data_IF_354007955058
#
_entry.id   IF_354007955058
#
_cell.length_a   1.000
_cell.length_b   1.000
_cell.length_c   1.000
_cell.angle_alpha   90.00
_cell.angle_beta   90.00
_cell.angle_gamma   90.00
#
_symmetry.space_group_name_H-M   'P 1'
#
loop_
_entity.id
_entity.type
_entity.pdbx_description
1 polymer ?
#
# COMPACT_ATOMS: atom_id res chain seq x y z
N UNK A 1 -37.23 -7.99 10.25
CA UNK A 1 -37.49 -9.00 9.48
C UNK A 1 -36.02 -9.52 7.89
N UNK A 2 -36.42 -11.11 8.03
CA UNK A 2 -35.63 -12.02 7.16
C UNK A 2 -36.38 -11.93 6.57
N UNK A 3 -35.70 -11.57 5.28
CA UNK A 3 -36.57 -11.67 3.87
C UNK A 3 -36.08 -12.96 3.16
N UNK A 4 -36.87 -13.88 3.12
CA UNK A 4 -36.75 -15.11 2.58
C UNK A 4 -36.75 -14.82 0.93
N UNK A 5 -35.90 -14.56 0.41
CA UNK A 5 -35.91 -14.82 -1.09
C UNK A 5 -36.46 -16.27 -1.71
N UNK A 6 -36.88 -16.44 -2.01
CA UNK A 6 -37.16 -17.72 -2.96
C UNK A 6 -36.86 -17.84 -4.62
N UNK A 7 -35.90 -18.44 -5.09
CA UNK A 7 -35.76 -18.94 -6.16
C UNK A 7 -36.52 -19.40 -7.30
N UNK A 8 -37.08 -18.28 -8.12
CA UNK A 8 -38.06 -19.02 -9.10
C UNK A 8 -37.38 -19.49 -10.50
N UNK A 9 -37.89 -20.86 -10.47
CA UNK A 9 -37.40 -21.04 -12.17
C UNK A 9 -37.52 -19.94 -13.44
N UNK A 10 -36.78 -19.73 -14.20
CA UNK A 10 -36.94 -18.87 -15.46
C UNK A 10 -36.71 -17.33 -15.10
N UNK A 11 -36.94 -16.64 -13.31
CA UNK A 11 -35.97 -15.34 -12.96
C UNK A 11 -35.03 -15.21 -13.37
N UNK A 12 -34.30 -13.99 -13.21
CA UNK A 12 -33.54 -13.62 -13.39
C UNK A 12 -32.68 -12.70 -12.23
N UNK A 13 -31.42 -13.19 -11.78
CA UNK A 13 -31.09 -12.87 -10.33
C UNK A 13 -29.70 -12.42 -10.96
N UNK A 14 -28.90 -11.76 -10.36
CA UNK A 14 -27.14 -11.02 -10.13
C UNK A 14 -26.34 -11.35 -9.48
N UNK A 15 -25.21 -11.89 -9.52
CA UNK A 15 -23.92 -12.23 -8.59
C UNK A 15 -23.00 -10.98 -9.04
N UNK A 16 -21.57 -11.74 -8.29
CA UNK A 16 -20.41 -11.19 -8.79
C UNK A 16 -19.88 -11.68 -10.56
N UNK A 17 -20.56 -12.78 -11.03
CA UNK A 17 -19.53 -13.22 -11.81
C UNK A 17 -20.71 -12.48 -13.08
N UNK A 18 -21.73 -12.28 -12.80
CA UNK A 18 -22.98 -11.26 -13.55
C UNK A 18 -24.39 -11.80 -13.50
N UNK A 19 -25.46 -11.47 -14.68
CA UNK A 19 -26.64 -12.12 -14.49
C UNK A 19 -26.68 -13.31 -14.89
N UNK A 20 -27.52 -14.30 -14.11
CA UNK A 20 -28.02 -15.56 -14.46
C UNK A 20 -29.60 -15.53 -14.32
N UNK A 21 -30.11 -16.66 -14.96
CA UNK A 21 -30.84 -17.14 -15.10
C UNK A 21 -31.37 -18.72 -14.62
N UNK A 22 -32.40 -18.67 -13.35
CA UNK A 22 -32.87 -20.15 -12.46
C UNK A 22 -33.05 -21.24 -13.54
N UNK A 23 -32.78 -22.18 -13.46
CA UNK A 23 -33.04 -23.08 -15.02
C UNK A 23 -34.28 -23.94 -13.92
N UNK A 24 -33.52 -24.69 -12.85
CA UNK A 24 -34.26 -25.52 -12.14
C UNK A 24 -33.93 -25.51 -10.76
N UNK A 25 -34.82 -25.46 -10.02
CA UNK A 25 -34.64 -26.63 -8.60
C UNK A 25 -34.36 -27.30 -8.49
N UNK A 26 -33.39 -27.87 -7.58
CA UNK A 26 -32.45 -29.55 -7.54
C UNK A 26 -32.97 -30.15 -6.13
N UNK A 27 -33.04 -31.45 -5.63
CA UNK A 27 -33.29 -31.58 -4.88
C UNK A 27 -32.48 -31.04 -3.41
N UNK A 28 -32.49 -31.61 -2.46
CA UNK A 28 -31.53 -31.12 -1.05
C UNK A 28 -31.52 -29.63 -1.53
N UNK A 29 -32.27 -28.49 -1.55
CA UNK A 29 -31.80 -27.11 -1.68
C UNK A 29 -30.73 -26.23 -2.51
N UNK A 30 -30.60 -27.47 -3.66
CA UNK A 30 -29.44 -27.29 -5.29
C UNK A 30 -30.01 -26.25 -5.71
N UNK A 31 -29.67 -25.45 -7.09
CA UNK A 31 -30.31 -25.02 -8.42
C UNK A 31 -29.63 -24.83 -9.01
N UNK A 32 -29.86 -24.84 -10.25
CA UNK A 32 -29.42 -24.81 -11.76
C UNK A 32 -29.23 -23.67 -12.51
N UNK A 33 -28.51 -23.03 -12.97
CA UNK A 33 -28.38 -21.49 -13.31
C UNK A 33 -27.74 -20.98 -14.52
N UNK A 34 -28.11 -20.72 -15.30
CA UNK A 34 -27.51 -20.01 -16.74
C UNK A 34 -26.88 -18.96 -16.42
N UNK A 35 -25.69 -18.42 -16.88
CA UNK A 35 -25.39 -17.11 -16.78
C UNK A 35 -25.43 -16.38 -18.34
N UNK A 36 -25.73 -15.15 -18.29
CA UNK A 36 -26.71 -14.76 -19.57
C UNK A 36 -25.34 -13.76 -20.18
N UNK A 37 -24.58 -14.05 -20.05
CA UNK A 37 -23.08 -13.68 -20.52
C UNK A 37 -22.20 -14.32 -21.61
N UNK A 38 -22.04 -15.81 -21.11
CA UNK A 38 -21.39 -16.90 -21.69
C UNK A 38 -22.03 -18.22 -21.84
N UNK A 39 -23.73 -18.05 -21.57
CA UNK A 39 -24.26 -19.21 -21.32
C UNK A 39 -23.95 -20.52 -20.55
N UNK A 40 -22.94 -20.13 -19.64
CA UNK A 40 -22.50 -21.51 -19.18
C UNK A 40 -23.29 -21.54 -17.79
N UNK A 41 -23.63 -23.20 -17.51
CA UNK A 41 -24.49 -23.79 -17.12
C UNK A 41 -23.96 -24.01 -15.41
N UNK A 42 -24.29 -23.72 -14.39
CA UNK A 42 -23.66 -24.03 -13.19
C UNK A 42 -24.73 -24.36 -12.03
N UNK A 43 -24.22 -25.43 -11.14
CA UNK A 43 -25.16 -25.55 -9.83
C UNK A 43 -24.47 -24.86 -8.63
N UNK A 44 -25.68 -24.38 -8.34
CA UNK A 44 -25.63 -23.78 -6.58
C UNK A 44 -25.93 -24.34 -5.68
N UNK A 45 -25.29 -24.69 -4.51
CA UNK A 45 -25.47 -25.33 -3.04
C UNK A 45 -25.90 -24.24 -1.98
N UNK A 46 -26.92 -24.81 -1.29
CA UNK A 46 -27.53 -23.74 -0.10
C UNK A 46 -26.54 -22.84 0.43
N UNK A 47 -25.30 -22.99 0.43
CA UNK A 47 -24.19 -21.80 0.58
C UNK A 47 -24.55 -20.73 0.20
N UNK A 48 -23.84 -21.13 -1.29
CA UNK A 48 -24.09 -19.92 -2.40
C UNK A 48 -24.90 -19.36 -2.33
N UNK A 49 -26.47 -20.00 -2.61
CA UNK A 49 -27.74 -19.13 -2.43
C UNK A 49 -28.11 -18.16 -1.02
N UNK A 50 -27.41 -19.04 -0.05
CA UNK A 50 -27.48 -18.37 1.25
C UNK A 50 -26.78 -16.96 1.06
N UNK A 51 -25.35 -16.84 0.37
CA UNK A 51 -24.60 -15.59 -0.12
C UNK A 51 -25.17 -15.08 -0.94
N UNK A 52 -25.94 -15.29 -2.12
CA UNK A 52 -26.25 -14.47 -2.58
C UNK A 52 -27.87 -13.37 -2.36
N UNK A 53 -28.47 -14.40 -1.31
CA UNK A 53 -29.86 -13.50 -0.81
C UNK A 53 -28.91 -12.36 0.14
N UNK A 54 -27.91 -12.99 0.86
CA UNK A 54 -27.12 -11.68 2.32
C UNK A 54 -27.20 -10.71 1.20
N UNK A 55 -26.17 -10.77 -0.17
CA UNK A 55 -25.89 -9.58 -0.92
C UNK A 55 -26.54 -8.84 -1.52
N UNK A 56 -27.77 -9.31 -1.64
CA UNK A 56 -29.14 -8.31 -2.31
C UNK A 56 -30.10 -7.82 -1.23
N UNK A 57 -29.35 -8.26 -0.16
CA UNK A 57 -30.36 -7.81 1.40
C UNK A 57 -29.23 -6.43 1.41
N UNK A 58 -28.21 -6.85 1.24
CA UNK A 58 -27.29 -5.74 1.49
C UNK A 58 -26.96 -4.41 0.17
N UNK A 59 -27.60 -4.79 -0.83
CA UNK A 59 -27.46 -4.08 -1.99
C UNK A 59 -28.89 -2.85 -1.44
N UNK A 60 -29.80 -3.55 -1.31
CA UNK A 60 -31.42 -3.05 -0.97
C UNK A 60 -31.14 -1.93 0.15
N UNK A 61 -30.45 -2.62 1.46
CA UNK A 61 -30.10 -1.21 2.76
C UNK A 61 -29.14 -0.59 1.72
N UNK A 62 -28.30 -0.57 1.01
CA UNK A 62 -27.16 0.51 0.51
C UNK A 62 -28.54 1.42 -0.09
N UNK A 63 -29.19 0.89 -1.38
CA UNK A 63 -29.97 1.91 -1.52
C UNK A 63 -31.10 2.40 -1.22
N UNK A 64 -31.37 1.57 0.29
CA UNK A 64 -32.82 2.82 1.08
C UNK A 64 -31.66 3.97 1.70
N UNK A 65 -30.25 3.58 2.47
CA UNK A 65 -28.90 4.50 3.00
C UNK A 65 -29.43 5.40 2.00
N UNK A 66 -28.78 5.68 0.69
CA UNK A 66 -28.41 6.18 -0.49
C UNK A 66 -29.52 7.23 -0.45
N UNK A 67 -31.06 6.73 -0.41
CA UNK A 67 -32.55 7.59 -0.89
C UNK A 67 -32.41 8.30 0.45
N UNK A 68 -32.91 7.57 1.50
CA UNK A 68 -32.81 8.51 2.95
C UNK A 68 -31.67 9.65 2.86
N UNK A 69 -30.50 9.77 2.63
CA UNK A 69 -29.46 10.53 2.46
C UNK A 69 -29.47 11.26 1.21
N UNK A 70 -30.29 11.49 0.36
CA UNK A 70 -30.50 12.47 -0.80
C UNK A 70 -31.75 13.06 0.01
N UNK A 71 -31.01 14.62 0.99
CA UNK A 71 -31.81 15.78 0.84
C UNK A 71 -32.67 16.01 -0.26
N UNK A 72 -34.18 16.01 0.11
CA UNK A 72 -35.22 16.59 -0.68
C UNK A 72 -34.35 17.93 -1.47
N UNK A 73 -33.77 18.16 -2.37
CA UNK A 73 -33.54 19.33 -3.18
C UNK A 73 -34.58 20.51 -2.27
N UNK A 74 -33.23 21.17 -1.74
CA UNK A 74 -34.05 23.11 -1.02
C UNK A 74 -34.61 23.48 -2.33
N UNK A 75 -36.20 24.02 -1.78
CA UNK A 75 -36.50 24.98 -3.19
C UNK A 75 -36.02 26.06 -3.65
N UNK A 76 -35.86 26.15 -4.82
CA UNK A 76 -34.76 26.85 -5.66
C UNK A 76 -35.17 28.42 -5.10
N UNK A 77 -33.92 29.20 -4.74
CA UNK A 77 -34.14 30.68 -3.65
C UNK A 77 -35.17 31.34 -5.25
N UNK A 78 -35.97 31.70 -4.83
CA UNK A 78 -37.11 32.86 -5.86
C UNK A 78 -36.23 33.82 -6.54
N UNK A 79 -36.16 33.73 -7.99
CA UNK A 79 -34.81 34.48 -8.67
C UNK A 79 -35.26 36.09 -8.03
N UNK A 80 -33.80 36.41 -8.38
CA UNK A 80 -34.03 38.12 -7.98
C UNK A 80 -34.54 38.77 -9.16
N UNK A 81 -35.62 39.57 -8.45
CA UNK A 81 -36.32 40.63 -9.53
C UNK A 81 -35.45 41.40 -10.11
N UNK A 82 -34.81 41.04 -11.47
CA UNK A 82 -34.12 41.86 -12.28
C UNK A 82 -34.81 43.66 -12.30
N UNK A 83 -33.70 44.78 -11.56
CA UNK A 83 -34.02 46.06 -11.25
C UNK A 83 -33.07 46.61 -12.97
N UNK A 84 -34.08 46.67 -13.91
CA UNK A 84 -34.06 47.52 -15.16
C UNK A 84 -33.41 48.90 -15.05
N UNK A 85 -32.35 48.76 -15.60
CA UNK A 85 -30.92 50.51 -15.68
C UNK A 85 -31.60 50.68 -16.77
N UNK A 86 -32.13 52.50 -16.66
CA UNK A 86 -31.89 53.10 -18.04
C UNK A 86 -30.91 54.75 -17.50
N UNK A 87 -30.53 54.65 -19.07
CA UNK A 87 -28.94 55.50 -19.33
C UNK A 87 -29.24 56.92 -19.20
N UNK A 88 -27.97 57.42 -18.58
CA UNK A 88 -27.71 58.92 -18.63
C UNK A 88 -26.72 59.87 -18.56
N UNK A 89 -26.11 60.37 -19.86
CA UNK A 89 -25.00 60.81 -20.49
C UNK A 89 -24.53 61.73 -19.26
N UNK A 90 -23.34 62.07 -19.62
CA UNK A 90 -21.87 63.41 -19.61
C UNK A 90 -21.89 64.21 -19.50
N UNK A 91 -20.94 65.37 -18.55
CA UNK A 91 -20.22 66.17 -18.59
C UNK A 91 -19.05 66.52 -17.66
N UNK A 92 -17.97 66.71 -18.10
CA UNK A 92 -16.92 67.93 -17.22
C UNK A 92 -16.07 67.20 -16.69
N UNK A 93 -14.83 67.62 -16.15
CA UNK A 93 -13.72 68.43 -16.40
C UNK A 93 -12.85 68.72 -15.55
N UNK A 94 -11.38 69.16 -16.07
CA UNK A 94 -10.41 69.51 -15.00
C UNK A 94 -9.95 68.84 -14.06
N UNK A 95 -8.59 68.52 -13.58
CA UNK A 95 -7.68 69.13 -14.42
C UNK A 95 -5.91 69.03 -13.35
N UNK A 96 -5.05 69.04 -13.65
CA UNK A 96 -3.33 69.27 -13.30
C UNK A 96 -2.85 68.37 -13.41
N UNK A 97 -1.44 68.77 -13.50
CA UNK A 97 -0.41 68.78 -12.79
C UNK A 97 0.47 67.95 -11.98
N UNK A 98 1.80 67.26 -12.62
CA UNK A 98 3.03 68.10 -13.16
C UNK A 98 3.89 66.62 -13.39
N UNK A 99 5.01 66.76 -13.75
CA UNK A 99 6.48 67.48 -14.33
C UNK A 99 7.39 66.36 -13.47
N UNK A 100 7.96 65.60 -14.59
CA UNK A 100 9.40 64.88 -14.13
C UNK A 100 10.50 65.90 -15.09
N UNK A 101 11.59 65.91 -13.82
CA UNK A 101 12.61 66.41 -14.20
C UNK A 101 13.88 66.13 -12.98
N UNK A 102 15.11 65.45 -13.49
CA UNK A 102 16.46 65.06 -13.56
C UNK A 102 16.38 64.46 -11.87
N UNK A 103 17.86 63.45 -12.23
CA UNK A 103 18.96 63.46 -11.21
C UNK A 103 19.96 64.17 -11.43
N UNK A 104 20.82 64.63 -10.21
CA UNK A 104 22.35 64.57 -10.44
C UNK A 104 23.61 63.62 -9.93
N UNK A 105 24.58 64.14 -9.82
CA UNK A 105 25.67 62.80 -9.50
C UNK A 105 26.11 63.02 -8.42
N UNK A 106 27.08 62.55 -7.83
CA UNK A 106 28.07 62.37 -6.82
C UNK A 106 28.59 63.36 -5.79
N UNK A 107 29.75 63.56 -4.70
CA UNK A 107 30.60 62.51 -5.16
C UNK A 107 31.17 62.41 -3.45
N UNK A 108 32.06 61.18 -2.99
CA UNK A 108 33.27 61.22 -2.33
C UNK A 108 33.12 60.85 -1.07
N UNK A 109 34.08 60.50 0.03
CA UNK A 109 34.59 60.74 0.85
C UNK A 109 35.14 60.30 2.09
N UNK A 110 35.33 59.02 2.96
CA UNK A 110 36.56 59.32 3.68
C UNK A 110 35.92 58.95 5.21
N UNK A 111 36.61 58.69 5.91
CA UNK A 111 37.37 58.23 7.10
C UNK A 111 36.99 57.57 8.49
N UNK A 112 37.22 56.51 9.15
CA UNK A 112 37.66 56.55 10.52
C UNK A 112 36.20 56.36 11.77
N UNK A 113 36.40 55.54 12.28
CA UNK A 113 37.37 54.53 13.19
C UNK A 113 37.22 54.27 14.44
N UNK A 114 37.17 53.32 15.16
CA UNK A 114 37.26 53.33 17.04
C UNK A 114 36.01 52.12 17.31
N UNK A 115 36.70 51.14 18.15
CA UNK A 115 36.61 50.18 19.37
C UNK A 115 35.15 49.48 19.80
N UNK A 116 35.48 48.35 19.56
CA UNK A 116 34.87 47.23 20.50
C UNK A 116 34.28 47.43 21.42
N UNK A 117 33.40 45.88 21.76
CA UNK A 117 32.44 45.68 23.10
C UNK A 117 31.57 46.32 23.55
N UNK A 118 30.86 45.97 24.90
CA UNK A 118 30.36 44.15 24.17
C UNK A 118 28.49 43.78 24.51
N UNK A 119 28.22 42.64 24.16
CA UNK A 119 27.45 41.96 24.43
C UNK A 119 25.99 41.83 24.92
N UNK A 120 24.75 42.07 24.37
CA UNK A 120 23.30 41.08 24.86
C UNK A 120 22.89 40.51 24.09
N UNK A 121 22.33 39.74 24.29
CA UNK A 121 21.42 38.80 23.28
C UNK A 121 20.41 39.02 22.80
N UNK A 122 19.52 40.13 22.22
CA UNK A 122 18.38 40.25 21.38
C UNK A 122 18.31 39.14 19.98
N UNK A 123 17.49 38.78 19.51
CA UNK A 123 16.91 38.18 18.48
C UNK A 123 16.67 38.49 17.23
N UNK A 124 17.00 38.08 16.28
CA UNK A 124 15.88 38.67 15.08
C UNK A 124 15.75 37.43 14.17
N UNK A 125 14.46 37.13 13.85
CA UNK A 125 13.78 37.79 12.71
C UNK A 125 14.52 37.38 11.58
N UNK A 126 13.75 36.13 10.60
CA UNK A 126 13.85 35.57 9.44
C UNK A 126 13.64 37.02 8.69
N UNK A 127 14.11 36.91 7.30
CA UNK A 127 13.71 37.95 6.12
C UNK A 127 13.49 36.78 4.93
N UNK A 128 12.62 37.03 4.18
CA UNK A 128 12.50 36.05 3.11
C UNK A 128 13.31 36.42 2.18
N UNK A 129 14.11 35.61 1.07
CA UNK A 129 14.75 35.63 0.03
C UNK A 129 14.11 35.14 -1.33
N UNK A 130 13.29 35.55 -1.85
CA UNK A 130 13.51 35.45 -3.30
C UNK A 130 14.25 35.65 -4.18
N UNK A 131 14.69 34.78 -5.01
CA UNK A 131 15.76 34.94 -6.21
C UNK A 131 15.32 33.86 -7.32
N UNK A 132 14.80 34.19 -8.45
CA UNK A 132 14.32 33.62 -9.50
C UNK A 132 15.50 33.36 -10.14
N UNK A 133 15.86 32.02 -10.70
CA UNK A 133 17.10 31.45 -11.62
C UNK A 133 16.46 31.32 -12.60
N UNK A 134 16.58 32.08 -14.10
CA UNK A 134 15.86 31.75 -15.43
C UNK A 134 17.19 30.37 -16.13
N UNK A 135 16.36 29.13 -16.12
CA UNK A 135 17.38 28.18 -16.79
C UNK A 135 17.59 28.35 -18.51
N UNK A 136 18.80 28.59 -18.97
CA UNK A 136 19.15 28.58 -19.98
C UNK A 136 18.54 27.23 -20.90
N UNK A 137 18.05 27.01 -21.67
CA UNK A 137 18.17 25.98 -22.47
C UNK A 137 19.45 26.19 -23.61
N UNK A 138 20.44 24.81 -23.27
CA UNK A 138 21.45 24.33 -24.31
C UNK A 138 20.65 23.44 -25.12
N UNK A 139 20.71 23.77 -26.60
CA UNK A 139 20.52 22.79 -27.30
C UNK A 139 21.78 21.71 -27.62
N UNK A 140 21.63 20.52 -27.47
CA UNK A 140 22.80 19.37 -27.47
C UNK A 140 22.52 18.86 -29.11
N UNK A 141 23.71 19.51 -29.59
CA UNK A 141 24.02 18.33 -31.19
C UNK A 141 23.60 16.76 -31.41
N UNK A 142 22.66 16.25 -31.72
CA UNK A 142 22.66 14.92 -32.13
C UNK A 142 23.97 14.71 -33.49
N UNK A 143 24.85 14.10 -32.55
CA UNK A 143 25.88 13.17 -33.66
C UNK A 143 25.63 12.04 -34.27
N UNK A 144 24.91 11.58 -35.23
CA UNK A 144 24.35 9.97 -35.65
C UNK A 144 25.81 8.99 -35.11
N UNK A 145 25.79 8.41 -34.53
CA UNK A 145 27.03 7.21 -33.95
C UNK A 145 26.63 6.30 -35.21
N UNK A 146 27.47 5.43 -35.36
CA UNK A 146 27.10 4.21 -36.91
C UNK A 146 26.31 3.00 -36.04
N UNK A 147 26.23 2.35 -36.73
CA UNK A 147 25.69 0.97 -35.94
C UNK A 147 26.51 -0.06 -35.77
N UNK A 148 26.78 -0.39 -34.55
CA UNK A 148 27.59 -1.12 -33.78
C UNK A 148 27.23 -2.76 -34.27
N UNK A 149 27.67 -3.35 -34.92
CA UNK A 149 27.85 -4.25 -35.32
C UNK A 149 27.74 -5.46 -33.79
N UNK A 150 26.75 -6.36 -33.79
CA UNK A 150 26.41 -7.25 -32.86
C UNK A 150 27.62 -8.67 -33.20
N UNK A 151 28.38 -9.01 -32.35
CA UNK A 151 28.66 -10.38 -32.64
C UNK A 151 28.02 -11.63 -32.93
N UNK A 152 28.32 -12.56 -33.76
CA UNK A 152 27.48 -13.52 -34.03
C UNK A 152 26.69 -14.54 -32.78
N UNK A 153 25.77 -14.59 -33.01
CA UNK A 153 25.21 -15.32 -31.60
C UNK A 153 25.45 -16.71 -31.40
N UNK A 154 26.18 -17.12 -30.49
CA UNK A 154 26.13 -18.37 -29.70
C UNK A 154 25.11 -19.14 -29.62
N UNK A 155 25.02 -19.74 -30.50
CA UNK A 155 24.18 -21.11 -30.28
C UNK A 155 23.47 -21.80 -28.77
N UNK A 156 23.17 -20.86 -27.91
CA UNK A 156 22.66 -21.28 -26.62
C UNK A 156 21.71 -22.51 -26.53
N UNK A 157 22.03 -23.51 -26.48
CA UNK A 157 20.95 -24.70 -26.30
C UNK A 157 19.35 -24.74 -25.57
N UNK A 158 18.70 -25.17 -26.51
CA UNK A 158 17.34 -25.38 -25.87
C UNK A 158 17.31 -26.51 -24.76
N UNK A 159 16.61 -25.69 -23.75
CA UNK A 159 15.67 -25.25 -23.61
C UNK A 159 15.38 -24.70 -21.78
N UNK A 160 15.60 -23.93 -21.49
CA UNK A 160 14.75 -23.39 -20.07
C UNK A 160 13.30 -22.99 -20.41
N UNK A 161 13.00 -22.62 -21.56
CA UNK A 161 11.82 -22.28 -21.52
C UNK A 161 10.69 -22.66 -20.69
N UNK A 162 10.19 -21.97 -20.41
CA UNK A 162 9.28 -21.81 -18.79
C UNK A 162 9.35 -21.93 -17.80
N UNK A 163 10.22 -21.54 -17.24
CA UNK A 163 10.48 -21.45 -15.64
C UNK A 163 9.95 -20.51 -14.80
N UNK A 164 8.18 -19.82 -15.31
CA UNK A 164 7.43 -18.44 -15.55
C UNK A 164 7.35 -18.19 -13.58
N UNK A 165 7.71 -18.92 -12.83
CA UNK A 165 7.67 -18.97 -11.84
C UNK A 165 9.02 -17.93 -11.05
N UNK A 166 9.95 -17.90 -11.85
CA UNK A 166 11.57 -17.44 -11.53
C UNK A 166 11.53 -16.40 -12.01
N UNK A 167 10.42 -15.50 -12.92
CA UNK A 167 10.06 -14.13 -12.73
C UNK A 167 9.61 -13.39 -11.66
N UNK A 168 8.93 -13.99 -10.70
CA UNK A 168 8.51 -13.58 -9.16
C UNK A 168 9.64 -13.96 -8.33
N UNK A 169 10.72 -14.44 -8.29
CA UNK A 169 11.72 -14.60 -7.83
C UNK A 169 12.61 -13.31 -7.11
N UNK A 170 12.82 -12.93 -8.03
CA UNK A 170 13.55 -11.25 -8.21
C UNK A 170 12.71 -10.09 -7.22
N UNK A 171 11.01 -10.30 -7.18
CA UNK A 171 10.52 -9.73 -6.47
C UNK A 171 10.80 -9.61 -4.70
N UNK A 172 11.28 -8.07 -4.67
CA UNK A 172 11.00 -8.00 -2.89
C UNK A 172 9.90 -8.07 -2.17
N UNK A 173 8.71 -6.83 -3.04
CA UNK A 173 7.80 -6.42 -2.44
C UNK A 173 7.49 -5.16 -3.39
N UNK A 174 6.59 -4.44 -2.28
CA UNK A 174 6.29 -3.05 -2.72
C UNK A 174 6.26 -1.77 -1.97
N UNK A 175 6.75 -0.62 -2.87
CA UNK A 175 7.23 0.56 -2.47
C UNK A 175 8.61 0.65 -2.11
N UNK A 176 9.77 1.40 -1.52
CA UNK A 176 10.94 1.67 -1.61
C UNK A 176 11.61 0.95 -0.70
N UNK A 177 12.85 0.97 -1.40
CA UNK A 177 14.29 0.09 -0.80
C UNK A 177 14.75 1.03 0.44
N UNK A 178 14.81 2.29 0.16
CA UNK A 178 15.65 3.49 1.02
C UNK A 178 14.33 3.69 2.12
N UNK A 179 13.16 2.82 2.23
CA UNK A 179 12.05 3.70 3.36
C UNK A 179 12.29 3.68 4.57
N UNK A 180 11.81 4.36 5.36
CA UNK A 180 11.85 4.72 6.51
C UNK A 180 11.38 3.52 7.71
N UNK A 181 10.21 3.09 7.48
CA UNK A 181 9.41 1.76 7.66
C UNK A 181 9.48 0.52 6.49
N UNK A 182 9.98 -0.75 7.63
CA UNK A 182 9.88 -1.53 6.53
C UNK A 182 8.43 -2.57 7.57
N UNK A 183 7.71 -3.16 6.75
CA UNK A 183 7.03 -4.42 7.12
C UNK A 183 7.27 -5.52 6.80
N UNK A 184 7.40 -6.90 7.52
CA UNK A 184 8.09 -8.00 6.58
C UNK A 184 7.22 -8.89 7.35
N UNK A 185 6.23 -9.21 6.55
CA UNK A 185 5.20 -10.31 7.05
C UNK A 185 5.82 -12.29 6.97
N UNK A 186 5.28 -12.37 7.57
CA UNK A 186 5.57 -14.05 7.61
C UNK A 186 4.84 -14.94 5.71
N UNK A 187 3.71 -14.25 5.40
CA UNK A 187 2.57 -14.49 4.33
C UNK A 187 2.01 -15.90 4.59
N UNK A 188 1.04 -15.82 5.78
CA UNK A 188 0.58 -16.70 5.62
C UNK A 188 -1.51 -16.61 5.71
N UNK A 189 -1.58 -15.36 4.44
CA UNK A 189 -2.86 -15.10 3.74
C UNK A 189 -2.67 -14.00 3.10
N UNK A 190 -2.79 -14.45 1.73
CA UNK A 190 -3.10 -14.53 0.75
C UNK A 190 -4.81 -14.15 1.04
N UNK A 191 -5.42 -13.28 0.21
CA UNK A 191 -7.24 -12.77 0.67
C UNK A 191 -7.73 -14.21 0.20
N UNK A 192 -8.64 -14.89 0.87
CA UNK A 192 -9.57 -15.78 0.89
C UNK A 192 -10.18 -15.85 -0.10
N UNK A 193 -10.40 -14.43 -0.96
CA UNK A 193 -11.38 -14.30 -2.30
C UNK A 193 -11.16 -13.58 -3.17
N UNK A 194 -9.73 -14.03 -3.80
CA UNK A 194 -9.04 -13.47 -4.93
C UNK A 194 -8.16 -11.77 -4.33
N UNK A 195 -7.46 -11.65 -5.00
CA UNK A 195 -7.47 -10.73 -6.27
C UNK A 195 -6.22 -11.22 -7.54
N UNK A 196 -5.53 -11.58 -7.47
CA UNK A 196 -4.20 -11.93 -8.01
C UNK A 196 -3.70 -13.45 -7.41
N UNK A 197 -4.16 -14.16 -8.40
CA UNK A 197 -3.99 -15.56 -9.05
C UNK A 197 -2.19 -15.56 -9.07
N UNK A 198 -1.59 -16.64 -8.98
CA UNK A 198 0.20 -16.53 -9.05
C UNK A 198 0.34 -16.60 -10.80
N UNK A 199 -0.59 -17.13 -11.38
CA UNK A 199 -0.32 -16.95 -13.05
C UNK A 199 -0.80 -15.45 -13.32
N UNK A 200 -1.44 -14.90 -12.35
CA UNK A 200 -1.50 -13.47 -13.15
C UNK A 200 -0.38 -12.16 -12.54
N UNK A 201 0.04 -12.77 -11.58
CA UNK A 201 1.20 -12.08 -10.65
C UNK A 201 2.22 -12.64 -11.91
N UNK A 202 2.76 -13.86 -12.43
CA UNK A 202 3.78 -13.94 -13.31
C UNK A 202 3.01 -12.88 -14.44
N UNK A 203 1.82 -12.70 -15.13
CA UNK A 203 1.77 -12.11 -16.63
C UNK A 203 2.08 -10.34 -16.07
N UNK A 204 1.96 -10.30 -15.59
CA UNK A 204 2.08 -8.79 -14.88
C UNK A 204 3.30 -8.02 -14.69
N UNK A 205 4.20 -7.61 -16.04
CA UNK A 205 5.50 -7.19 -15.83
C UNK A 205 5.96 -6.49 -14.36
N UNK A 206 4.81 -5.94 -13.42
CA UNK A 206 5.58 -4.67 -12.66
C UNK A 206 6.14 -6.09 -11.70
N UNK A 207 5.45 -7.11 -11.39
CA UNK A 207 5.93 -8.31 -10.43
C UNK A 207 7.33 -8.97 -11.21
N UNK A 208 7.53 -8.78 -12.21
CA UNK A 208 9.11 -8.78 -12.94
C UNK A 208 10.08 -8.17 -12.58
N UNK A 209 10.13 -7.53 -11.74
CA UNK A 209 10.95 -6.22 -11.24
C UNK A 209 11.01 -6.39 -9.72
N UNK A 210 12.10 -6.31 -8.96
CA UNK A 210 12.13 -5.95 -7.64
C UNK A 210 11.28 -5.26 -6.67
N UNK A 211 10.86 -4.58 -6.97
CA UNK A 211 9.95 -3.67 -6.55
C UNK A 211 9.08 -3.42 -7.45
N UNK A 212 7.42 -2.99 -6.95
CA UNK A 212 6.36 -2.83 -7.66
C UNK A 212 5.34 -1.95 -6.97
N UNK A 213 4.70 -0.87 -7.31
CA UNK A 213 3.79 0.53 -6.62
C UNK A 213 2.74 -0.67 -6.26
N UNK A 214 2.56 -0.32 -4.66
CA UNK A 214 1.44 -0.89 -4.35
C UNK A 214 -0.03 -0.26 -4.97
N UNK A 215 -0.11 0.76 -6.03
CA UNK A 215 -1.36 1.50 -6.84
C UNK A 215 -1.66 0.36 -7.17
N UNK A 216 -1.00 -0.26 -8.12
CA UNK A 216 -1.39 -1.32 -9.08
C UNK A 216 -2.37 -2.29 -8.06
N UNK A 217 -1.96 -2.84 -7.21
CA UNK A 217 -2.42 -3.93 -6.45
C UNK A 217 -3.96 -3.10 -5.82
N UNK A 218 -3.72 -1.68 -5.04
CA UNK A 218 -4.74 -1.42 -4.19
C UNK A 218 -6.13 -1.05 -5.33
N UNK A 219 -5.54 -0.16 -6.19
CA UNK A 219 -7.05 0.11 -7.49
C UNK A 219 -7.58 -1.29 -8.00
N UNK A 220 -6.74 -2.57 -8.19
CA UNK A 220 -7.35 -4.00 -8.21
C UNK A 220 -8.42 -3.91 -7.42
N UNK A 221 -8.07 -4.12 -6.00
CA UNK A 221 -8.44 -4.59 -4.61
C UNK A 221 -10.10 -3.98 -4.47
N UNK A 222 -9.55 -2.47 -5.11
CA UNK A 222 -10.95 -1.53 -4.38
C UNK A 222 -12.22 -1.88 -5.59
N UNK A 223 -11.72 -2.19 -6.89
CA UNK A 223 -12.67 -2.33 -7.89
C UNK A 223 -13.52 -3.91 -7.49
N UNK A 224 -12.81 -4.88 -6.91
CA UNK A 224 -13.19 -6.04 -6.30
C UNK A 224 -14.03 -6.36 -5.08
N UNK A 225 -13.51 -5.38 -4.34
CA UNK A 225 -14.06 -5.28 -2.74
C UNK A 225 -14.79 -3.88 -2.37
N UNK A 226 -14.78 -3.04 -3.19
CA UNK A 226 -15.67 -1.51 -2.59
C UNK A 226 -15.17 -1.42 -1.09
N UNK A 227 -13.69 -2.00 -0.60
CA UNK A 227 -13.21 -1.73 0.51
C UNK A 227 -12.22 -0.43 0.19
N UNK A 228 -12.28 0.87 0.87
CA UNK A 228 -11.67 1.64 0.60
C UNK A 228 -9.89 1.41 1.60
N UNK A 229 -9.98 0.47 2.47
CA UNK A 229 -8.74 0.50 3.29
C UNK A 229 -7.86 -1.43 2.91
N UNK A 230 -8.04 -1.97 1.66
CA UNK A 230 -7.64 -3.17 1.17
C UNK A 230 -7.71 -4.37 2.26
N UNK A 231 -6.42 -4.84 2.64
CA UNK A 231 -6.30 -5.91 2.95
C UNK A 231 -5.88 -5.23 4.56
N UNK A 232 -7.05 -5.57 5.70
CA UNK A 232 -6.72 -5.48 7.37
C UNK A 232 -5.65 -5.27 7.75
N UNK A 233 -4.43 -5.93 7.21
CA UNK A 233 -2.99 -6.13 7.46
C UNK A 233 -2.69 -4.78 6.91
N UNK A 234 -2.66 -4.36 5.63
CA UNK A 234 -2.06 -3.40 5.03
C UNK A 234 -2.76 -1.86 6.00
N UNK A 235 -4.01 -1.76 6.62
CA UNK A 235 -5.03 -1.14 6.81
C UNK A 235 -3.60 -0.60 8.36
N UNK A 236 -3.29 -2.14 9.43
CA UNK A 236 -2.84 -1.26 10.21
C UNK A 236 -1.20 -1.30 10.28
N UNK A 237 -0.66 -1.38 9.08
CA UNK A 237 0.82 -1.11 8.63
C UNK A 237 0.77 1.05 8.48
N UNK A 238 -0.75 0.90 7.85
CA UNK A 238 -0.88 2.23 7.43
C UNK A 238 -1.13 3.15 8.81
N UNK A 239 -1.32 2.57 9.92
CA UNK A 239 -1.84 3.26 11.45
C UNK A 239 -1.23 3.51 11.75
N UNK A 240 0.15 2.61 11.68
CA UNK A 240 1.12 2.81 12.46
C UNK A 240 2.04 3.55 11.31
N UNK A 241 2.59 3.05 10.52
CA UNK A 241 3.45 4.75 9.67
C UNK A 241 2.75 5.74 9.92
N UNK A 242 1.67 5.98 9.51
CA UNK A 242 1.04 7.85 9.64
C UNK A 242 1.02 8.32 11.25
N UNK A 243 0.77 7.00 12.44
CA UNK A 243 1.39 7.19 13.46
C UNK A 243 2.79 7.62 14.40
N UNK A 244 3.45 7.05 13.44
CA UNK A 244 5.07 7.50 13.41
C UNK A 244 5.48 8.43 12.77
N UNK A 245 5.21 8.93 11.70
CA UNK A 245 5.86 10.02 10.73
C UNK A 245 5.50 11.17 10.62
N UNK A 246 3.88 10.92 10.89
CA UNK A 246 2.90 12.76 10.89
C UNK A 246 2.88 12.80 12.60
N UNK A 247 2.65 14.88 12.19
CA UNK A 247 2.53 14.94 13.45
C UNK A 247 0.86 14.58 14.08
N UNK A 248 0.61 14.60 15.08
CA UNK A 248 -0.73 14.33 15.77
C UNK A 248 -2.05 14.97 15.45
N UNK A 249 -1.79 16.51 14.84
CA UNK A 249 -2.43 17.20 14.06
C UNK A 249 -3.05 16.85 13.03
N UNK A 250 -2.20 16.14 12.08
CA UNK A 250 -2.44 14.99 10.51
C UNK A 250 -2.99 13.90 10.71
N UNK A 251 -2.73 13.23 12.15
CA UNK A 251 -3.66 11.63 12.26
C UNK A 251 -5.27 11.81 12.04
N UNK A 252 -5.26 11.78 11.03
CA UNK A 252 -6.94 12.35 10.89
C UNK A 252 -7.63 11.49 10.21
N UNK A 253 -8.53 10.40 10.51
CA UNK A 253 -8.65 9.58 9.86
C UNK A 253 -8.56 9.64 8.09
N UNK A 254 -9.72 11.01 7.67
CA UNK A 254 -9.27 11.44 6.43
C UNK A 254 -7.69 11.53 5.38
N UNK A 255 -6.86 11.72 6.69
CA UNK A 255 -5.39 11.95 6.05
C UNK A 255 -4.97 10.42 6.13
N UNK A 256 -5.36 10.22 7.21
CA UNK A 256 -4.76 8.45 6.97
C UNK A 256 -4.99 7.63 5.89
N UNK A 257 -6.40 7.79 5.33
CA UNK A 257 -7.21 7.63 3.94
C UNK A 257 -6.81 7.75 2.82
N UNK A 258 -5.82 9.21 2.95
CA UNK A 258 -5.20 9.85 1.39
C UNK A 258 -3.96 9.23 1.44
N UNK A 259 -2.91 9.27 2.96
CA UNK A 259 -1.98 8.36 2.94
C UNK A 259 -1.96 7.10 2.22
N UNK A 260 -3.23 6.20 2.41
CA UNK A 260 -3.00 4.88 2.26
C UNK A 260 -3.48 4.98 0.84
N UNK A 261 -4.10 5.75 0.10
CA UNK A 261 -4.54 5.83 -1.11
C UNK A 261 -3.01 5.99 -1.99
N UNK A 262 -2.45 7.15 -1.86
CA UNK A 262 -1.80 8.32 -2.82
C UNK A 262 -0.26 7.59 -2.43
N UNK A 263 0.40 7.19 -1.23
CA UNK A 263 1.55 7.27 -0.62
C UNK A 263 2.44 5.76 0.22
N UNK A 264 1.07 4.94 0.80
CA UNK A 264 1.54 3.49 1.22
C UNK A 264 1.62 2.84 0.21
N UNK A 265 3.26 2.31 -0.23
CA UNK A 265 3.62 1.42 -0.61
C UNK A 265 4.04 1.35 -1.91
N UNK A 266 4.13 2.81 -2.22
CA UNK A 266 4.51 3.83 -3.54
C UNK A 266 6.20 3.87 -3.76
N UNK A 267 6.49 3.47 -4.88
CA UNK A 267 8.17 3.36 -4.81
C UNK A 267 8.58 4.37 -4.61
N UNK A 268 8.26 5.69 -4.55
CA UNK A 268 8.86 6.70 -3.87
C UNK A 268 8.05 7.07 -2.60
N UNK A 269 7.85 6.25 -1.78
CA UNK A 269 7.57 5.79 -0.49
C UNK A 269 7.69 5.78 0.57
N UNK A 270 7.65 6.04 2.15
CA UNK A 270 8.12 6.07 2.94
C UNK A 270 7.97 4.37 3.73
N UNK A 271 7.73 3.61 3.17
CA UNK A 271 7.04 2.08 3.69
C UNK A 271 7.92 1.07 2.35
N UNK A 272 8.58 0.21 3.05
CA UNK A 272 8.44 -1.20 1.96
C UNK A 272 7.83 -2.18 2.84
N UNK A 273 6.83 -3.18 1.55
CA UNK A 273 6.48 -4.00 2.00
C UNK A 273 6.37 -5.14 1.60
N UNK A 274 7.12 -6.40 2.46
CA UNK A 274 7.84 -7.61 2.15
C UNK A 274 7.49 -8.41 2.73
N UNK A 275 7.70 -9.72 2.34
CA UNK A 275 7.78 -11.07 3.20
C UNK A 275 8.75 -11.98 2.79
N UNK A 276 8.61 -12.75 3.98
CA UNK A 276 9.59 -13.68 3.89
C UNK A 276 9.59 -14.96 3.09
N UNK A 277 8.52 -15.14 2.66
CA UNK A 277 8.40 -16.15 1.50
C UNK A 277 8.11 -15.42 0.15
N UNK A 278 9.23 -16.01 -0.87
CA UNK A 278 9.00 -15.28 -2.28
C UNK A 278 7.76 -15.25 -3.15
N UNK A 279 7.07 -16.45 -3.04
CA UNK A 279 6.04 -16.51 -3.49
C UNK A 279 4.60 -16.60 -2.23
N UNK A 280 3.93 -16.19 -2.58
CA UNK A 280 2.39 -16.01 -1.62
C UNK A 280 2.04 -17.15 -1.14
N UNK A 281 1.11 -17.81 -0.21
CA UNK A 281 0.84 -18.71 0.37
C UNK A 281 -0.48 -18.30 1.57
N UNK A 282 -1.40 -18.79 1.19
CA UNK A 282 -3.31 -18.84 1.86
C UNK A 282 -2.95 -19.83 3.05
N UNK A 283 -1.97 -20.90 2.90
CA UNK A 283 -2.23 -21.61 4.21
C UNK A 283 -1.02 -22.59 4.31
N UNK A 284 0.08 -22.35 4.72
CA UNK A 284 1.30 -23.14 5.01
C UNK A 284 1.28 -24.59 5.74
N UNK A 285 -0.16 -24.44 6.53
CA UNK A 285 -0.24 -25.81 7.58
C UNK A 285 -1.47 -26.54 6.50
N UNK A 286 -1.85 -26.55 5.63
CA UNK A 286 -3.40 -27.02 5.11
C UNK A 286 -3.05 -27.61 3.34
N UNK A 287 -2.29 -28.78 3.40
CA UNK A 287 -1.85 -28.94 2.24
C UNK A 287 -2.62 -28.97 0.99
N UNK A 288 -3.67 -29.48 1.32
CA UNK A 288 -4.91 -29.55 0.65
C UNK A 288 -5.77 -28.40 0.01
N UNK A 289 -5.34 -27.09 0.77
CA UNK A 289 -5.78 -26.03 0.53
C UNK A 289 -4.15 -25.02 -0.34
N UNK A 290 -3.13 -25.62 -0.72
CA UNK A 290 -2.11 -25.50 -0.90
C UNK A 290 -2.21 -24.95 -2.24
N UNK A 291 -2.32 -23.47 -2.47
CA UNK A 291 -2.43 -22.47 -3.82
C UNK A 291 -1.44 -23.62 -4.99
N UNK A 292 -0.23 -24.31 -4.81
CA UNK A 292 0.48 -24.51 -6.04
C UNK A 292 0.18 -26.30 -5.85
N UNK A 293 -0.65 -26.96 -5.36
CA UNK A 293 -0.46 -28.23 -5.26
C UNK A 293 -0.80 -28.50 -6.67
N UNK A 294 -2.16 -28.29 -7.49
CA UNK A 294 -3.10 -28.58 -8.68
C UNK A 294 -1.81 -27.34 -10.05
N UNK A 295 -0.89 -26.77 -9.58
CA UNK A 295 -0.72 -25.96 -10.71
C UNK A 295 0.58 -26.72 -11.36
N UNK A 296 0.74 -26.68 -12.36
CA UNK A 296 1.88 -27.17 -13.59
C UNK A 296 2.71 -25.45 -14.10
N UNK A 297 2.85 -24.57 -12.92
CA UNK A 297 3.85 -23.54 -13.15
C UNK A 297 5.40 -23.75 -14.07
N UNK A 298 5.48 -25.03 -13.89
CA UNK A 298 7.09 -25.15 -15.08
C UNK A 298 6.85 -26.26 -15.62
N UNK A 299 7.99 -26.15 -16.51
CA UNK A 299 7.88 -27.88 -17.40
C UNK A 299 9.00 -28.67 -16.26
N UNK A 300 9.50 -27.94 -15.57
CA UNK A 300 9.78 -28.86 -14.42
C UNK A 300 9.75 -29.81 -13.67
N UNK A 301 9.84 -31.04 -13.72
CA UNK A 301 9.51 -32.16 -12.41
C UNK A 301 9.54 -32.00 -10.47
N UNK A 302 11.13 -31.35 -10.77
CA UNK A 302 12.04 -30.63 -9.59
C UNK A 302 11.26 -30.00 -9.11
N UNK A 303 11.05 -28.40 -9.78
CA UNK A 303 10.36 -27.56 -9.15
C UNK A 303 8.82 -27.87 -9.14
N UNK A 304 8.14 -28.38 -9.50
CA UNK A 304 6.72 -28.83 -9.17
C UNK A 304 6.38 -29.43 -8.26
N UNK A 305 7.96 -30.14 -7.78
CA UNK A 305 7.50 -31.14 -6.66
C UNK A 305 7.83 -30.51 -5.50
N UNK A 306 8.76 -29.64 -5.89
CA UNK A 306 8.86 -28.69 -4.39
C UNK A 306 7.90 -27.84 -4.21
N UNK A 307 7.08 -27.14 -5.22
CA UNK A 307 5.91 -26.50 -5.06
C UNK A 307 4.76 -27.44 -4.96
N UNK A 308 5.04 -28.57 -4.96
CA UNK A 308 3.62 -29.28 -4.42
C UNK A 308 3.28 -29.27 -3.08
N UNK A 309 4.22 -29.41 -2.48
CA UNK A 309 4.65 -29.52 -1.14
C UNK A 309 5.06 -28.49 -0.62
N UNK A 310 3.88 -28.03 1.05
CA UNK A 310 4.02 -26.19 1.09
C UNK A 310 5.36 -26.54 2.34
N UNK A 311 5.54 -27.86 2.80
CA UNK A 311 6.88 -27.70 3.85
C UNK A 311 8.26 -27.93 3.41
N UNK A 312 7.76 -28.70 2.16
CA UNK A 312 9.39 -28.57 1.04
C UNK A 312 9.73 -27.55 -0.01
N UNK A 313 8.92 -26.74 0.05
CA UNK A 313 8.75 -25.41 -0.33
C UNK A 313 9.34 -24.53 0.52
N UNK A 314 8.44 -24.61 2.04
CA UNK A 314 9.39 -23.94 3.13
C UNK A 314 10.58 -23.95 3.22
N UNK A 315 11.55 -25.07 3.22
CA UNK A 315 12.45 -25.47 3.22
C UNK A 315 13.98 -25.27 2.27
N UNK A 316 12.72 -25.09 1.03
CA UNK A 316 13.98 -25.11 -0.60
C UNK A 316 14.98 -24.13 0.01
N UNK A 317 16.12 -24.11 -0.70
CA UNK A 317 17.20 -23.61 -0.48
C UNK A 317 17.25 -22.79 -1.96
N UNK A 318 16.49 -22.97 -2.94
CA UNK A 318 16.66 -21.95 -3.91
C UNK A 318 15.02 -21.62 -4.33
N UNK A 319 13.89 -21.82 -3.96
CA UNK A 319 12.68 -21.53 -4.21
C UNK A 319 12.09 -20.89 -3.09
N UNK A 320 12.30 -21.34 -1.70
CA UNK A 320 11.84 -21.01 -0.56
C UNK A 320 12.11 -20.05 0.28
N UNK A 321 12.03 -19.87 1.73
CA UNK A 321 12.30 -19.01 2.51
C UNK A 321 13.61 -18.89 2.95
N UNK A 322 14.52 -19.82 2.83
CA UNK A 322 16.02 -19.55 2.85
C UNK A 322 16.53 -18.85 1.83
N UNK A 323 16.07 -18.31 0.62
CA UNK A 323 16.61 -17.65 -0.20
C UNK A 323 16.09 -16.42 0.04
N UNK A 324 15.16 -16.23 0.53
CA UNK A 324 14.26 -14.82 0.90
C UNK A 324 15.03 -14.33 1.83
N UNK A 325 15.06 -15.03 3.31
CA UNK A 325 16.12 -14.46 4.15
C UNK A 325 17.17 -14.10 3.94
N UNK A 326 17.79 -14.84 3.05
CA UNK A 326 19.23 -14.52 2.81
C UNK A 326 19.22 -13.09 2.15
N UNK A 327 18.49 -13.05 1.28
CA UNK A 327 18.37 -11.74 0.25
C UNK A 327 18.29 -10.55 1.40
N UNK A 328 16.85 -10.66 1.99
CA UNK A 328 16.57 -9.70 2.60
C UNK A 328 17.57 -9.21 3.83
N UNK A 329 18.17 -10.21 4.40
CA UNK A 329 19.40 -9.49 5.26
C UNK A 329 20.58 -9.07 5.02
N UNK A 330 20.79 -9.56 3.03
CA UNK A 330 22.03 -8.87 2.43
C UNK A 330 21.25 -7.53 2.13
N UNK A 331 20.18 -7.15 1.66
CA UNK A 331 19.44 -5.82 1.66
C UNK A 331 19.64 -5.00 2.89
N UNK A 332 19.53 -5.91 3.95
CA UNK A 332 19.61 -4.71 5.61
C UNK A 332 20.82 -4.07 5.61
N UNK A 333 22.00 -5.03 5.28
CA UNK A 333 23.52 -4.91 5.60
C UNK A 333 23.94 -3.90 4.50
N UNK A 334 23.52 -3.70 3.11
CA UNK A 334 24.14 -3.19 2.92
C UNK A 334 23.30 -1.75 2.75
N UNK A 335 22.26 -1.57 3.47
CA UNK A 335 21.43 0.04 3.80
C UNK A 335 22.64 0.24 5.05
N UNK A 336 22.45 -0.53 5.89
CA UNK A 336 23.09 0.02 7.19
C UNK A 336 24.69 0.08 7.07
N UNK A 337 25.59 -0.17 5.67
CA UNK A 337 26.68 -0.07 5.08
C UNK A 337 26.53 1.44 4.03
N UNK A 338 25.37 1.78 3.77
CA UNK A 338 25.22 2.99 2.85
C UNK A 338 24.57 4.43 4.26
N UNK A 339 24.53 4.32 5.61
CA UNK A 339 24.07 4.87 6.17
C UNK A 339 22.27 5.29 6.14
N UNK A 340 22.05 4.18 5.20
CA UNK A 340 20.19 4.44 4.87
C UNK A 340 19.16 3.58 5.36
N UNK A 341 19.65 3.07 6.74
CA UNK A 341 18.73 1.63 7.42
C UNK A 341 17.65 2.54 7.86
N UNK A 342 16.76 1.49 7.38
CA UNK A 342 15.46 2.00 8.03
C UNK A 342 15.13 2.66 9.61
N UNK A 343 14.61 2.97 9.59
CA UNK A 343 14.20 3.99 11.56
C UNK A 343 13.52 2.88 12.01
N UNK A 344 12.54 1.95 11.55
CA UNK A 344 11.15 1.09 12.03
C UNK A 344 11.26 -0.21 11.35
N UNK A 345 11.68 -1.39 12.05
CA UNK A 345 11.28 -2.73 10.83
C UNK A 345 10.18 -3.32 11.69
N UNK A 346 8.96 -3.74 11.33
CA UNK A 346 7.93 -4.14 11.87
C UNK A 346 8.00 -5.78 10.97
N UNK A 347 8.26 -6.72 11.56
CA UNK A 347 8.25 -7.97 11.78
C UNK A 347 6.84 -8.95 11.98
N UNK A 348 5.94 -9.51 11.49
CA UNK A 348 4.77 -9.79 11.96
C UNK A 348 4.12 -11.29 11.36
N UNK A 349 3.45 -12.01 12.52
CA UNK A 349 3.97 -13.28 11.67
C UNK A 349 3.32 -14.07 13.35
N UNK A 350 2.73 -15.16 12.73
CA UNK A 350 2.61 -16.33 14.39
C UNK A 350 3.85 -16.42 15.05
N UNK A 351 3.82 -16.81 16.43
CA UNK A 351 4.75 -17.00 17.24
C UNK A 351 6.02 -17.64 17.38
N UNK A 352 5.09 -18.59 16.95
CA UNK A 352 6.77 -19.77 16.52
C UNK A 352 7.38 -19.52 15.15
N UNK A 353 6.85 -18.37 13.64
CA UNK A 353 7.53 -18.02 13.09
C UNK A 353 8.62 -16.91 13.12
N UNK A 354 8.66 -16.32 14.48
CA UNK A 354 9.55 -15.13 14.91
C UNK A 354 10.88 -15.50 14.35
N UNK A 355 11.36 -17.04 14.93
CA UNK A 355 12.30 -17.52 14.46
C UNK A 355 13.31 -17.11 13.32
N UNK A 356 12.42 -17.17 11.87
CA UNK A 356 13.21 -16.59 10.85
C UNK A 356 13.65 -14.95 10.57
N UNK A 357 13.05 -14.00 11.49
CA UNK A 357 13.71 -12.74 11.61
C UNK A 357 15.04 -12.77 11.87
N UNK A 358 15.22 -13.59 13.46
CA UNK A 358 16.82 -14.03 13.30
C UNK A 358 17.86 -14.00 12.39
N UNK A 359 17.70 -14.50 11.36
CA UNK A 359 18.31 -15.13 10.43
C UNK A 359 18.34 -13.88 9.30
N UNK A 360 17.37 -13.32 8.79
CA UNK A 360 17.67 -11.24 8.70
C UNK A 360 18.50 -10.59 9.40
N UNK A 361 18.08 -10.67 10.93
CA UNK A 361 18.64 -9.63 12.07
C UNK A 361 19.37 -11.08 13.09
N UNK A 362 20.35 -11.16 13.04
CA UNK A 362 20.92 -11.82 14.11
C UNK A 362 21.24 -10.92 15.22
N UNK A 363 21.61 -10.20 15.67
CA UNK A 363 21.31 -9.18 16.73
C UNK A 363 20.01 -9.36 17.79
N UNK A 364 18.95 -10.01 16.75
CA UNK A 364 17.58 -10.93 17.99
C UNK A 364 17.91 -11.85 18.94
N UNK A 365 18.98 -11.84 19.08
CA UNK A 365 19.62 -13.06 19.84
C UNK A 365 18.70 -12.10 21.60
N UNK A 366 18.99 -11.09 21.58
CA UNK A 366 18.63 -9.98 23.00
C UNK A 366 17.23 -9.42 22.56
N UNK A 367 16.13 -9.68 22.59
CA UNK A 367 15.12 -9.29 22.46
C UNK A 367 14.40 -9.03 23.85
N UNK A 368 14.11 -7.66 24.58
CA UNK A 368 13.18 -7.82 25.49
C UNK A 368 11.65 -8.26 24.87
N UNK A 369 10.94 -9.12 25.57
CA UNK A 369 9.59 -9.25 25.92
C UNK A 369 9.00 -8.55 26.58
N UNK A 370 7.68 -7.69 26.05
CA UNK A 370 6.91 -6.56 26.13
C UNK A 370 5.24 -7.43 26.32
N UNK A 371 5.09 -7.32 27.48
CA UNK A 371 3.18 -7.96 27.48
C UNK A 371 2.46 -6.66 27.30
N UNK A 372 1.78 -6.50 26.44
CA UNK A 372 0.45 -5.38 26.15
C UNK A 372 -0.52 -6.19 26.13
N UNK A 373 -1.53 -4.91 26.79
CA UNK A 373 -3.27 -5.43 27.20
C UNK A 373 -3.60 -5.17 25.75
N UNK A 374 -4.46 -6.07 25.13
CA UNK A 374 -5.10 -5.80 23.58
C UNK A 374 -5.74 -4.90 24.13
N UNK A 375 -7.00 -4.66 25.26
CA UNK A 375 -7.87 -3.71 25.49
C UNK A 375 -7.86 -3.37 27.35
N UNK A 376 -8.22 -2.61 27.62
CA UNK A 376 -8.27 -1.79 29.28
C UNK A 376 -9.14 -3.23 29.69
N UNK A 377 -9.99 -3.88 29.30
CA UNK A 377 -11.06 -4.75 29.69
C UNK A 377 -11.13 -6.14 29.51
N UNK A 378 -9.79 -6.43 28.81
CA UNK A 378 -9.61 -7.56 28.30
C UNK A 378 -8.32 -8.35 28.35
N UNK A 379 -8.07 -9.50 29.52
CA UNK A 379 -7.32 -10.27 30.12
C UNK A 379 -6.03 -10.86 29.21
N UNK A 380 -6.64 -10.89 27.98
CA UNK A 380 -6.03 -11.19 26.87
C UNK A 380 -4.52 -10.19 26.61
N UNK A 381 -3.56 -10.68 26.42
CA UNK A 381 -2.15 -9.79 26.34
C UNK A 381 -2.00 -10.76 25.22
N UNK A 382 -1.06 -9.45 24.34
CA UNK A 382 -0.18 -9.73 23.51
C UNK A 382 1.14 -9.74 23.86
N UNK A 383 2.44 -10.58 23.28
CA UNK A 383 3.47 -10.89 23.33
C UNK A 383 3.50 -9.67 22.07
N UNK A 384 4.71 -8.63 22.79
CA UNK A 384 5.56 -7.85 21.45
C UNK A 384 6.75 -8.51 22.06
N UNK A 385 8.11 -8.70 20.76
CA UNK A 385 9.18 -8.17 21.14
C UNK A 385 10.22 -6.79 20.81
N UNK A 386 10.71 -6.43 21.17
CA UNK A 386 11.51 -5.21 20.96
C UNK A 386 13.06 -5.22 20.93
N UNK A 387 13.46 -4.94 19.89
CA UNK A 387 14.96 -4.61 19.88
C UNK A 387 15.46 -3.48 19.08
N UNK A 388 16.78 -3.25 19.38
CA UNK A 388 17.22 -1.72 18.94
C UNK A 388 18.60 -2.12 18.25
N UNK A 389 18.74 -1.91 16.70
CA UNK A 389 20.19 -2.23 16.01
C UNK A 389 21.29 -0.99 17.11
N UNK A 390 21.98 -1.69 17.67
CA UNK A 390 22.90 -0.46 18.21
C UNK A 390 23.93 0.29 17.32
N UNK A 391 24.01 -0.34 16.26
CA UNK A 391 25.07 0.57 14.99
C UNK A 391 24.34 1.37 14.37
N UNK A 392 22.92 0.98 13.63
CA UNK A 392 22.03 1.68 12.88
C UNK A 392 21.01 2.91 13.73
N UNK A 393 20.61 2.24 15.04
CA UNK A 393 19.75 2.97 16.17
C UNK A 393 18.20 2.30 15.81
N UNK A 394 18.14 1.52 14.39
CA UNK A 394 17.18 0.65 13.55
C UNK A 394 16.40 0.09 14.59
N UNK A 395 14.86 0.39 15.38
CA UNK A 395 14.11 -0.44 16.04
C UNK A 395 13.34 -1.31 15.60
N UNK A 396 13.25 -2.54 15.45
CA UNK A 396 12.80 -3.83 15.06
C UNK A 396 11.82 -4.00 16.30
N UNK A 397 10.65 -4.29 15.77
CA UNK A 397 9.44 -5.07 16.52
C UNK A 397 9.17 -6.06 15.85
N UNK A 398 8.59 -7.03 16.87
CA UNK A 398 8.15 -8.52 16.76
C UNK A 398 7.13 -8.49 17.07
N UNK A 399 5.96 -8.86 16.21
CA UNK A 399 4.31 -8.09 16.98
C UNK A 399 3.35 -9.80 16.52
N UNK A 400 2.96 -9.95 16.92
CA UNK A 400 1.86 -10.99 16.19
C UNK A 400 1.28 -11.14 15.02
N UNK A 401 0.31 -11.80 13.95
CA UNK A 401 -0.32 -11.78 13.00
C UNK A 401 -1.05 -10.50 12.94
N UNK A 402 -0.99 -9.74 12.06
CA UNK A 402 -1.78 -8.17 11.50
C UNK A 402 -3.26 -8.76 11.31
N UNK A 403 -3.65 -9.80 11.67
CA UNK A 403 -5.16 -10.37 11.28
C UNK A 403 -6.19 -9.75 12.18
N UNK A 404 -7.49 -9.28 11.32
CA UNK A 404 -8.55 -9.31 12.38
C UNK A 404 -8.93 -10.34 13.19
N UNK A 405 -8.46 -12.01 13.40
CA UNK A 405 -8.78 -12.51 14.43
C UNK A 405 -8.00 -12.43 15.23
N UNK A 406 -6.68 -12.18 15.12
CA UNK A 406 -6.18 -11.38 16.52
C UNK A 406 -7.15 -10.19 17.11
N UNK A 407 -7.56 -9.70 16.84
CA UNK A 407 -8.63 -8.45 17.65
C UNK A 407 -7.60 -7.48 17.78
N UNK A 408 -6.61 -7.17 17.07
CA UNK A 408 -6.12 -5.88 17.12
C UNK A 408 -6.44 -4.79 16.82
N UNK A 409 -6.67 -4.10 17.95
CA UNK A 409 -7.22 -2.60 18.33
C UNK A 409 -6.33 -1.50 17.85
N UNK A 410 -7.16 -0.55 17.88
CA UNK A 410 -6.10 0.80 17.36
C UNK A 410 -5.29 0.98 18.96
N UNK A 411 -5.83 0.92 20.29
CA UNK A 411 -5.60 1.14 21.52
C UNK A 411 -3.83 0.17 21.85
N UNK A 412 -4.24 -1.09 21.09
CA UNK A 412 -2.32 -1.54 21.29
C UNK A 412 -1.92 -1.12 20.26
N UNK A 413 -2.30 -0.80 19.11
CA UNK A 413 -1.34 0.16 18.13
C UNK A 413 -0.31 1.28 18.47
N UNK A 414 -1.78 1.76 19.21
CA UNK A 414 -0.78 3.56 19.85
C UNK A 414 0.09 3.09 21.18
N UNK A 415 0.15 1.97 22.09
CA UNK A 415 1.23 1.33 22.77
C UNK A 415 2.38 0.93 21.94
N UNK A 416 2.27 0.42 20.89
CA UNK A 416 3.18 0.10 20.05
C UNK A 416 4.42 1.25 19.59
N UNK A 417 3.09 2.35 18.71
CA UNK A 417 3.76 3.86 18.91
C UNK A 417 4.64 4.23 20.03
N UNK A 418 3.68 4.38 21.11
CA UNK A 418 4.41 4.74 22.40
C UNK A 418 5.67 4.41 22.51
N UNK A 419 5.94 2.28 22.24
CA UNK A 419 7.20 2.28 23.02
C UNK A 419 8.24 2.71 21.78
N UNK A 420 8.20 2.52 20.32
CA UNK A 420 9.04 2.84 18.64
C UNK A 420 9.64 4.51 19.72
N UNK A 421 8.22 5.57 19.32
CA UNK A 421 8.79 6.81 20.07
C UNK A 421 9.48 7.05 21.46
N UNK A 422 9.36 6.25 22.44
CA UNK A 422 10.40 6.28 23.43
C UNK A 422 11.66 5.96 23.61
N UNK A 423 11.94 4.19 22.89
CA UNK A 423 12.98 4.10 22.07
C UNK A 423 14.13 4.64 21.30
N UNK A 424 13.27 5.72 20.50
CA UNK A 424 13.80 6.41 19.21
C UNK A 424 14.49 7.45 19.63
N UNK A 425 13.89 7.96 21.21
CA UNK A 425 14.69 9.13 21.97
C UNK A 425 15.67 8.35 22.51
#
# INVERSE_FOLDING_TARGET
MNLEIEFVPGEKYRNRRGTYEVLELLPAGRMKVRYLADEVVAEFDQAQQSRIVSNIQLEEKLQEQQAANAKPARPAPASPRTKTASPGPTTGSTGGSTGSVSRPASPAASSSGATNRPATPSRPATPAASVGTASASARRSTTVEAPVELPPAVPIRRSFEKLEVFRLLPFIGFGNLDAKIWFIGTNDTGPEDGNITLSERIALPEFQKELADAEIFKARYRAETNYFYGNPTWRYANYLTTRLLEPVEQQTETARRDYYTNRFGALDGDVLLTDILPLPSRNLGNQEKWVYRNTSLTDSPYYNDVLRDAQRYQEDQFLGRPTRLKRLSELYNTLKLEEKSPKFIFCYGRAGQWKYFREIFPFLTAYTDVELKIAPDKERQLKVAVAKDSSTGTLILLMPGLSPQENITEFFLDHVVGIMKSMSR
#
